data_IF_225210902026
#
_entry.id   IF_225210902026
#
_cell.length_a   1.000
_cell.length_b   1.000
_cell.length_c   1.000
_cell.angle_alpha   90.00
_cell.angle_beta   90.00
_cell.angle_gamma   90.00
#
_symmetry.space_group_name_H-M   'P 1'
#
loop_
_entity.id
_entity.type
_entity.pdbx_description
1 polymer ?
#
# COMPACT_ATOMS: atom_id res chain seq x y z
N UNK A 1 19.58 2.92 -15.12
CA UNK A 1 18.37 3.53 -13.56
C UNK A 1 19.60 4.98 -13.48
N UNK A 2 18.35 5.82 -13.75
CA UNK A 2 19.08 6.90 -13.72
C UNK A 2 19.07 7.86 -12.61
N UNK A 3 19.88 8.23 -11.65
CA UNK A 3 20.59 8.82 -10.77
C UNK A 3 20.80 9.91 -10.50
N UNK A 4 20.76 10.89 -9.99
CA UNK A 4 21.29 12.60 -9.99
C UNK A 4 22.41 12.66 -8.37
N UNK A 5 23.40 13.06 -9.61
CA UNK A 5 24.86 12.67 -8.54
C UNK A 5 24.86 14.50 -8.26
N UNK A 6 25.43 14.93 -7.12
CA UNK A 6 25.39 16.36 -7.13
C UNK A 6 27.59 16.19 -7.13
N UNK A 7 27.61 17.61 -7.99
CA UNK A 7 28.92 17.81 -8.45
C UNK A 7 29.10 19.06 -7.80
N UNK A 8 30.76 18.95 -8.07
CA UNK A 8 30.97 20.55 -7.55
C UNK A 8 30.29 21.83 -8.51
N UNK A 9 29.87 22.98 -7.81
CA UNK A 9 29.65 24.00 -8.83
C UNK A 9 30.42 25.04 -9.84
N UNK A 10 32.25 24.84 -10.03
CA UNK A 10 32.74 25.10 -10.39
C UNK A 10 32.45 24.52 -11.97
N UNK A 11 31.50 23.48 -12.28
CA UNK A 11 31.23 22.45 -13.07
C UNK A 11 30.09 22.91 -14.19
N UNK A 12 29.57 24.27 -13.59
CA UNK A 12 28.79 25.17 -14.04
C UNK A 12 27.40 24.82 -13.73
N UNK A 13 26.92 23.29 -13.05
CA UNK A 13 25.95 22.65 -12.55
C UNK A 13 26.01 22.13 -11.53
N UNK A 14 25.28 22.49 -10.13
CA UNK A 14 25.24 21.34 -9.25
C UNK A 14 24.84 19.81 -9.06
N UNK A 15 23.81 19.33 -9.88
CA UNK A 15 23.78 18.46 -10.09
C UNK A 15 23.59 17.70 -11.45
N UNK A 16 24.34 16.66 -12.07
CA UNK A 16 24.23 16.17 -13.11
C UNK A 16 23.12 14.53 -13.03
N UNK A 17 22.20 14.33 -14.27
CA UNK A 17 21.65 13.01 -14.17
C UNK A 17 23.05 12.01 -14.66
N UNK A 18 23.04 10.91 -14.03
CA UNK A 18 23.63 9.49 -14.48
C UNK A 18 23.38 8.73 -14.05
N UNK A 19 23.67 7.29 -15.25
CA UNK A 19 23.03 6.28 -15.24
C UNK A 19 24.01 5.10 -14.69
N UNK A 20 23.71 5.13 -13.30
CA UNK A 20 23.85 4.22 -12.46
C UNK A 20 23.02 3.69 -11.87
N UNK A 21 23.43 2.15 -11.82
CA UNK A 21 22.62 1.21 -11.27
C UNK A 21 21.91 0.25 -12.40
N UNK A 22 21.71 -0.94 -12.18
CA UNK A 22 20.81 -1.57 -12.89
C UNK A 22 19.24 -2.59 -12.30
N UNK A 23 18.67 -2.85 -12.94
CA UNK A 23 17.63 -3.49 -12.74
C UNK A 23 17.42 -4.33 -13.77
N UNK A 24 16.97 -5.51 -13.31
CA UNK A 24 16.11 -6.81 -13.97
C UNK A 24 15.04 -7.05 -13.67
N UNK A 25 13.90 -7.17 -14.77
CA UNK A 25 12.50 -7.20 -15.18
C UNK A 25 12.75 -8.76 -15.79
N UNK A 26 11.88 -9.60 -15.16
CA UNK A 26 11.31 -10.98 -15.87
C UNK A 26 9.66 -11.16 -15.68
N UNK A 27 9.33 -11.57 -16.34
CA UNK A 27 7.33 -12.25 -16.28
C UNK A 27 7.15 -12.84 -17.24
N UNK A 28 5.79 -13.78 -16.77
CA UNK A 28 4.91 -14.02 -17.63
C UNK A 28 3.55 -13.78 -17.55
N UNK A 29 2.88 -14.04 -18.20
CA UNK A 29 1.50 -13.90 -18.97
C UNK A 29 1.04 -15.52 -19.40
N UNK A 30 -0.07 -15.38 -18.83
CA UNK A 30 -1.16 -16.75 -19.11
C UNK A 30 -2.77 -15.28 -19.89
N UNK A 31 -3.07 -16.04 -20.55
CA UNK A 31 -4.32 -16.22 -21.33
C UNK A 31 -5.21 -17.15 -21.67
N UNK A 32 -6.23 -17.40 -21.01
CA UNK A 32 -7.16 -19.10 -21.24
C UNK A 32 -8.91 -18.35 -21.44
N UNK A 33 -9.20 -18.99 -22.86
CA UNK A 33 -10.73 -18.76 -22.58
C UNK A 33 -10.97 -20.09 -22.86
N UNK A 34 -12.33 -20.09 -22.52
CA UNK A 34 -13.12 -21.71 -22.17
C UNK A 34 -14.55 -21.24 -22.80
N UNK A 35 -14.67 -22.29 -23.76
CA UNK A 35 -16.20 -22.30 -23.76
C UNK A 35 -16.93 -23.57 -23.48
N UNK A 36 -16.88 -24.22 -22.00
CA UNK A 36 -16.94 -25.42 -22.24
C UNK A 36 -18.39 -25.82 -22.63
N UNK A 37 -19.50 -25.05 -22.55
CA UNK A 37 -20.95 -25.24 -23.16
C UNK A 37 -21.13 -24.48 -24.31
N UNK A 38 -21.72 -24.46 -25.14
CA UNK A 38 -22.25 -24.14 -26.37
C UNK A 38 -23.52 -24.87 -27.09
N UNK A 39 -24.54 -24.53 -26.71
CA UNK A 39 -25.65 -25.24 -27.33
C UNK A 39 -26.49 -24.07 -27.55
N UNK A 40 -27.50 -24.33 -28.77
CA UNK A 40 -28.49 -23.46 -28.96
C UNK A 40 -29.22 -22.45 -28.74
N UNK A 41 -30.09 -23.08 -26.98
CA UNK A 41 -30.84 -22.60 -25.76
C UNK A 41 -29.76 -22.40 -24.71
N UNK A 42 -28.61 -22.85 -24.46
CA UNK A 42 -27.51 -22.51 -23.50
C UNK A 42 -26.16 -22.62 -24.06
N UNK A 43 -25.09 -21.35 -23.33
CA UNK A 43 -23.96 -21.40 -23.72
C UNK A 43 -23.01 -20.81 -22.16
N UNK A 44 -21.74 -20.94 -21.83
CA UNK A 44 -20.98 -20.86 -21.23
C UNK A 44 -19.50 -20.09 -21.82
N UNK A 45 -18.71 -19.06 -21.40
CA UNK A 45 -17.63 -19.02 -21.61
C UNK A 45 -17.03 -17.92 -20.80
N UNK A 46 -16.17 -18.47 -20.76
CA UNK A 46 -14.99 -17.85 -19.42
C UNK A 46 -13.85 -17.58 -19.90
N UNK A 47 -12.96 -16.67 -19.71
CA UNK A 47 -11.97 -15.89 -19.93
C UNK A 47 -11.32 -15.74 -18.78
N UNK A 48 -9.99 -15.86 -18.79
CA UNK A 48 -9.44 -15.76 -17.18
C UNK A 48 -7.53 -15.27 -17.77
N UNK A 49 -7.39 -14.05 -17.18
CA UNK A 49 -5.68 -13.69 -17.69
C UNK A 49 -5.42 -13.20 -16.09
N UNK A 50 -3.93 -13.23 -16.80
CA UNK A 50 -3.12 -13.14 -15.39
C UNK A 50 -1.92 -12.82 -15.87
N UNK A 51 -0.80 -12.03 -14.97
CA UNK A 51 0.68 -11.63 -15.36
C UNK A 51 1.22 -11.87 -13.77
N UNK A 52 2.51 -12.12 -14.07
CA UNK A 52 3.37 -11.51 -13.05
C UNK A 52 4.56 -10.96 -13.14
N UNK A 53 5.27 -10.08 -12.87
CA UNK A 53 6.29 -9.43 -13.34
C UNK A 53 7.15 -9.71 -12.25
N UNK A 54 8.28 -10.28 -12.10
CA UNK A 54 9.55 -9.79 -11.05
C UNK A 54 10.65 -9.14 -10.98
N UNK A 55 10.60 -8.30 -10.35
CA UNK A 55 11.45 -7.11 -10.41
C UNK A 55 12.49 -7.29 -9.09
N UNK A 56 13.97 -7.04 -10.21
CA UNK A 56 15.00 -7.15 -9.08
C UNK A 56 16.19 -5.82 -9.13
N UNK A 57 16.48 -4.98 -8.11
CA UNK A 57 17.60 -4.15 -8.40
C UNK A 57 18.68 -5.13 -8.61
N UNK A 58 19.88 -5.37 -9.21
CA UNK A 58 20.71 -6.03 -9.43
C UNK A 58 22.35 -5.03 -9.20
N UNK A 59 22.16 -3.80 -9.09
CA UNK A 59 22.91 -2.98 -8.84
C UNK A 59 22.73 -1.71 -8.56
N UNK A 60 22.65 -1.07 -6.94
CA UNK A 60 22.32 -0.23 -6.39
C UNK A 60 23.66 0.81 -6.27
N UNK A 61 22.51 2.13 -6.29
CA UNK A 61 24.02 3.36 -5.89
C UNK A 61 23.72 3.99 -4.34
N UNK A 62 24.51 3.36 -3.72
CA UNK A 62 24.83 3.52 -2.10
C UNK A 62 24.70 5.04 -1.58
N UNK A 63 25.20 5.80 -2.64
CA UNK A 63 25.35 7.50 -2.40
C UNK A 63 23.82 7.99 -2.11
N UNK A 64 22.79 7.12 -2.72
CA UNK A 64 20.84 7.46 -3.00
C UNK A 64 20.74 7.14 -1.14
N UNK A 65 20.96 6.57 -0.29
CA UNK A 65 20.46 5.35 0.81
C UNK A 65 20.94 6.53 2.36
N UNK A 66 21.15 7.91 2.17
CA UNK A 66 22.03 8.71 3.03
C UNK A 66 20.45 9.49 4.13
N UNK A 67 19.57 9.18 3.31
CA UNK A 67 18.22 9.69 4.75
C UNK A 67 17.16 9.09 4.99
N UNK A 68 17.03 8.58 6.11
CA UNK A 68 15.63 7.97 6.42
C UNK A 68 14.53 8.29 6.12
N UNK A 69 14.60 9.54 5.45
CA UNK A 69 13.51 9.84 4.70
C UNK A 69 13.02 8.95 3.41
N UNK A 70 14.06 8.48 2.69
CA UNK A 70 14.32 7.81 1.50
C UNK A 70 13.32 6.47 1.97
N UNK A 71 13.66 5.85 3.05
CA UNK A 71 13.13 4.84 3.38
C UNK A 71 11.77 4.89 3.74
N UNK A 72 10.87 5.44 4.79
CA UNK A 72 9.75 5.82 4.38
C UNK A 72 8.81 6.28 3.80
N UNK A 73 9.63 7.33 2.49
CA UNK A 73 8.63 7.53 1.51
C UNK A 73 8.76 6.47 0.13
N UNK A 74 9.61 5.48 0.88
CA UNK A 74 9.73 4.00 -0.10
C UNK A 74 10.69 4.44 -1.96
N UNK A 75 11.81 5.71 -1.56
CA UNK A 75 12.52 6.15 -2.43
C UNK A 75 13.87 5.51 -2.56
N UNK A 76 14.28 4.62 -1.30
CA UNK A 76 15.12 3.82 -1.35
C UNK A 76 15.37 2.25 -2.31
N UNK A 77 16.52 2.48 -2.56
CA UNK A 77 16.58 1.14 -3.48
C UNK A 77 17.68 0.41 -3.42
N UNK A 78 17.49 -0.84 -2.78
CA UNK A 78 18.16 -1.72 -2.24
C UNK A 78 18.89 -2.85 -3.10
N UNK A 79 19.82 -3.60 -3.11
CA UNK A 79 20.50 -4.66 -3.78
C UNK A 79 19.23 -5.82 -3.33
N UNK A 80 18.82 -6.73 -4.39
CA UNK A 80 18.29 -7.97 -4.27
C UNK A 80 16.75 -7.82 -4.31
N UNK A 81 16.04 -6.34 -3.92
CA UNK A 81 14.53 -5.89 -3.71
C UNK A 81 14.17 -5.45 -4.91
N UNK A 82 12.89 -5.76 -5.01
CA UNK A 82 12.31 -4.74 -5.82
C UNK A 82 12.28 -3.15 -5.71
N UNK A 83 12.49 -2.45 -6.93
CA UNK A 83 11.81 -1.18 -6.83
C UNK A 83 10.48 -1.02 -5.85
N UNK A 84 10.23 0.54 -5.41
CA UNK A 84 8.69 0.40 -5.17
C UNK A 84 8.67 -0.64 -3.50
N UNK A 85 9.95 -1.29 -3.07
CA UNK A 85 9.57 -2.15 -1.94
C UNK A 85 9.28 -1.39 -0.66
N UNK A 86 8.67 -1.23 0.30
CA UNK A 86 8.26 -0.79 1.67
C UNK A 86 8.86 -0.72 3.14
N UNK A 87 9.43 -0.44 3.46
CA UNK A 87 10.38 -0.74 4.42
C UNK A 87 9.86 0.14 5.82
N UNK A 88 9.62 0.00 6.53
CA UNK A 88 8.48 0.06 7.67
C UNK A 88 9.84 -0.21 9.09
N UNK A 89 9.46 0.95 10.40
CA UNK A 89 9.73 0.51 11.81
C UNK A 89 9.12 -0.72 12.05
N UNK A 90 9.93 -1.40 13.03
CA UNK A 90 9.35 -3.02 13.10
C UNK A 90 8.93 -2.16 14.38
N UNK A 91 7.32 -2.57 14.77
CA UNK A 91 6.58 -1.90 16.37
C UNK A 91 7.28 -3.06 16.91
N UNK A 92 7.11 -2.55 18.50
CA UNK A 92 7.19 -3.96 19.58
C UNK A 92 5.88 -3.83 20.12
N UNK A 93 6.05 -2.79 20.92
CA UNK A 93 4.55 -2.48 22.29
C UNK A 93 4.07 -0.85 22.09
N UNK A 94 3.20 -1.03 22.98
CA UNK A 94 3.30 0.33 23.99
C UNK A 94 3.76 0.10 25.35
N UNK A 95 4.46 1.58 25.41
CA UNK A 95 5.01 1.39 27.44
C UNK A 95 3.97 1.56 27.96
N UNK A 96 3.95 1.71 29.38
CA UNK A 96 2.94 1.96 30.50
C UNK A 96 2.20 3.33 30.41
N UNK A 97 3.22 4.30 29.87
CA UNK A 97 2.94 5.64 29.53
C UNK A 97 2.37 5.73 28.16
N UNK A 98 2.05 5.24 27.24
CA UNK A 98 1.46 4.81 26.10
C UNK A 98 2.27 5.36 24.75
N UNK A 99 3.43 5.56 25.23
CA UNK A 99 4.32 5.59 23.91
C UNK A 99 4.99 4.31 23.38
N UNK A 100 5.17 4.62 21.71
CA UNK A 100 5.34 3.64 21.03
C UNK A 100 6.94 3.13 21.41
N UNK A 101 7.12 1.80 21.63
CA UNK A 101 8.68 0.85 21.36
C UNK A 101 8.80 0.46 19.82
N UNK A 102 10.02 0.37 19.48
CA UNK A 102 10.26 -0.15 18.45
C UNK A 102 11.41 -1.21 18.26
N UNK A 103 11.34 -2.93 17.35
CA UNK A 103 12.51 -3.67 17.59
C UNK A 103 13.67 -3.39 17.23
N UNK A 104 14.62 -3.62 17.44
CA UNK A 104 16.05 -3.14 16.96
C UNK A 104 17.01 -2.10 17.87
N UNK A 105 15.98 -1.44 18.58
CA UNK A 105 16.38 -0.66 19.06
C UNK A 105 16.75 -0.38 20.51
N UNK A 106 16.47 -1.47 21.69
CA UNK A 106 16.44 -1.87 22.56
C UNK A 106 17.06 -3.26 22.45
N UNK A 107 17.72 -3.80 21.62
CA UNK A 107 18.01 -4.82 22.37
C UNK A 107 19.85 -4.76 21.78
N UNK A 108 20.33 -4.23 21.35
CA UNK A 108 21.83 -4.20 21.08
C UNK A 108 22.84 -3.77 22.97
N UNK A 109 23.36 -4.75 23.68
CA UNK A 109 24.41 -4.10 24.35
C UNK A 109 25.10 -4.40 23.89
N UNK A 110 25.97 -2.47 24.41
CA UNK A 110 27.61 -2.38 24.20
C UNK A 110 27.75 -2.19 25.43
N UNK A 111 28.46 -3.16 26.41
CA UNK A 111 29.45 -2.79 27.28
C UNK A 111 30.92 -2.59 27.28
N UNK A 112 30.94 -1.64 26.55
CA UNK A 112 32.70 -1.12 26.18
C UNK A 112 32.67 -0.28 27.34
N UNK A 113 34.22 -0.48 27.41
CA UNK A 113 34.80 0.66 28.31
C UNK A 113 34.78 2.07 28.50
N UNK A 114 33.66 2.60 27.29
CA UNK A 114 33.53 3.99 26.52
C UNK A 114 32.41 4.66 27.31
N UNK A 115 31.47 3.91 28.09
CA UNK A 115 30.65 4.85 28.59
C UNK A 115 29.50 4.30 28.41
N UNK A 116 28.93 3.70 26.93
CA UNK A 116 27.94 3.29 25.89
C UNK A 116 27.31 2.44 26.96
N UNK A 117 25.70 3.08 27.01
CA UNK A 117 24.34 2.58 27.52
C UNK A 117 23.87 1.52 27.20
N UNK A 118 23.08 0.74 27.62
CA UNK A 118 22.49 -0.49 27.18
C UNK A 118 21.79 -0.10 25.76
N UNK A 119 21.97 -0.71 24.90
CA UNK A 119 20.71 -0.38 24.05
C UNK A 119 21.47 0.69 22.82
N UNK A 120 22.45 1.33 23.20
CA UNK A 120 23.03 2.39 21.92
C UNK A 120 24.20 1.54 21.34
N UNK A 121 23.85 1.74 19.77
CA UNK A 121 24.30 1.17 18.62
C UNK A 121 25.75 1.98 18.21
N UNK A 122 26.21 1.02 18.14
CA UNK A 122 27.85 1.10 16.93
C UNK A 122 27.51 1.01 15.98
N UNK A 123 27.35 2.36 14.81
CA UNK A 123 27.26 2.29 13.42
C UNK A 123 28.36 2.95 12.79
N UNK A 124 28.46 2.30 11.57
CA UNK A 124 29.93 2.81 10.62
C UNK A 124 29.39 3.31 9.59
N UNK A 125 27.91 3.81 9.30
CA UNK A 125 27.42 4.07 8.44
C UNK A 125 25.73 4.60 7.84
N UNK A 126 25.64 5.06 7.30
CA UNK A 126 24.37 5.22 7.61
C UNK A 126 23.22 4.36 7.00
N UNK A 127 23.62 3.07 5.77
CA UNK A 127 23.10 2.39 5.68
C UNK A 127 23.06 1.02 6.60
N UNK A 128 23.97 1.23 7.42
CA UNK A 128 24.10 0.22 8.72
C UNK A 128 22.82 0.54 9.46
N UNK A 129 22.85 2.12 9.76
CA UNK A 129 21.54 2.53 10.81
C UNK A 129 20.33 2.68 10.20
N UNK A 130 20.22 2.07 8.96
CA UNK A 130 18.92 2.10 8.11
C UNK A 130 18.38 0.59 8.01
N UNK A 131 19.76 -0.04 7.72
CA UNK A 131 19.24 -1.66 7.44
C UNK A 131 18.67 -1.92 9.25
N UNK A 132 19.33 -1.70 10.37
CA UNK A 132 18.73 -2.05 11.37
C UNK A 132 17.63 -1.52 12.07
N UNK A 133 17.59 -0.41 11.84
CA UNK A 133 16.17 0.34 11.61
C UNK A 133 15.17 0.10 10.98
N UNK A 134 15.05 -0.41 9.55
CA UNK A 134 14.24 -0.73 8.62
C UNK A 134 14.05 -2.18 8.58
N UNK A 135 12.65 -2.52 8.47
CA UNK A 135 12.16 -4.10 7.60
C UNK A 135 11.69 -4.16 6.56
N UNK A 136 12.38 -4.58 5.54
CA UNK A 136 11.65 -4.72 3.83
C UNK A 136 10.24 -5.22 3.98
N UNK A 137 8.97 -4.80 4.00
CA UNK A 137 7.32 -4.91 4.08
C UNK A 137 6.69 -5.85 2.82
N UNK A 138 7.86 -5.95 1.69
CA UNK A 138 6.93 -5.91 0.34
C UNK A 138 6.96 -4.88 -0.51
N UNK A 139 6.67 -5.00 -1.80
CA UNK A 139 6.67 -4.50 -2.98
C UNK A 139 5.26 -3.70 -3.02
N UNK A 140 4.97 -1.93 -3.02
CA UNK A 140 3.87 -1.49 -3.78
C UNK A 140 3.19 -2.47 -5.57
N UNK A 141 3.82 -3.30 -5.95
CA UNK A 141 3.45 -3.59 -7.67
C UNK A 141 2.75 -4.83 -6.54
N UNK A 142 1.78 -5.55 -7.46
CA UNK A 142 1.63 -6.80 -7.33
C UNK A 142 2.49 -7.79 -7.66
N UNK A 143 2.54 -8.88 -6.95
CA UNK A 143 2.98 -9.85 -7.60
C UNK A 143 2.39 -10.56 -8.43
N UNK A 144 1.12 -10.64 -8.77
CA UNK A 144 0.12 -11.53 -9.57
C UNK A 144 -0.89 -10.47 -10.04
N UNK A 145 -1.38 -9.70 -10.76
CA UNK A 145 -2.44 -9.40 -11.52
C UNK A 145 -3.32 -9.82 -12.36
N UNK A 146 -4.48 -10.00 -12.75
CA UNK A 146 -5.12 -10.23 -14.17
C UNK A 146 -6.56 -10.04 -13.86
N UNK A 147 -7.62 -10.65 -14.52
CA UNK A 147 -8.89 -10.81 -14.69
C UNK A 147 -9.72 -12.05 -15.03
N UNK A 148 -10.91 -12.14 -14.82
CA UNK A 148 -12.05 -13.07 -14.90
C UNK A 148 -12.88 -12.63 -15.47
N UNK A 149 -13.60 -12.90 -17.06
CA UNK A 149 -14.59 -13.17 -17.50
C UNK A 149 -15.43 -14.21 -17.53
N UNK A 150 -17.32 -14.33 -17.01
CA UNK A 150 -17.81 -14.97 -17.08
C UNK A 150 -18.80 -14.63 -17.43
N UNK A 151 -19.41 -15.22 -18.80
CA UNK A 151 -20.59 -15.24 -20.11
C UNK A 151 -21.41 -16.32 -19.46
N UNK A 152 -22.79 -16.13 -19.29
CA UNK A 152 -23.55 -17.39 -19.60
C UNK A 152 -24.94 -17.05 -20.01
N UNK A 153 -25.10 -17.62 -21.01
CA UNK A 153 -26.64 -17.51 -21.96
C UNK A 153 -27.63 -18.68 -21.81
N UNK A 154 -28.73 -18.16 -21.64
CA UNK A 154 -29.63 -19.22 -20.92
C UNK A 154 -30.82 -18.47 -21.99
N UNK A 155 -31.29 -19.18 -23.11
CA UNK A 155 -32.07 -19.01 -24.14
C UNK A 155 -32.50 -17.53 -24.69
N UNK A 156 -33.07 -16.54 -24.09
CA UNK A 156 -33.21 -15.03 -24.43
C UNK A 156 -32.42 -14.21 -23.66
N UNK A 157 -31.64 -15.03 -21.83
CA UNK A 157 -30.97 -14.17 -21.27
C UNK A 157 -29.74 -14.51 -21.39
N UNK A 158 -28.87 -13.12 -21.10
CA UNK A 158 -27.11 -13.40 -21.21
C UNK A 158 -26.97 -12.57 -19.73
N UNK A 159 -26.13 -13.12 -19.24
CA UNK A 159 -25.59 -12.66 -17.85
C UNK A 159 -23.81 -13.05 -18.12
N UNK A 160 -23.42 -11.89 -18.06
CA UNK A 160 -21.96 -11.20 -17.72
C UNK A 160 -21.67 -11.26 -16.95
N UNK A 161 -20.29 -11.13 -16.56
CA UNK A 161 -19.48 -10.78 -15.03
C UNK A 161 -18.25 -10.34 -15.50
N UNK A 162 -17.56 -9.83 -15.09
CA UNK A 162 -16.19 -9.36 -15.29
C UNK A 162 -15.29 -8.84 -14.07
N UNK A 163 -14.37 -9.14 -13.57
CA UNK A 163 -13.71 -9.55 -11.95
C UNK A 163 -12.16 -8.54 -12.60
N UNK A 164 -11.98 -8.26 -11.64
CA UNK A 164 -10.24 -7.50 -11.91
C UNK A 164 -9.94 -8.20 -10.22
N UNK A 165 -8.35 -8.74 -9.97
CA UNK A 165 -7.45 -8.85 -8.81
C UNK A 165 -5.96 -8.63 -9.31
N UNK A 166 -5.46 -7.75 -8.12
CA UNK A 166 -4.55 -8.20 -7.84
C UNK A 166 -3.99 -8.41 -6.67
N UNK A 167 -2.75 -9.15 -6.48
CA UNK A 167 -2.66 -9.84 -5.24
C UNK A 167 -0.93 -9.53 -4.81
N UNK A 168 -0.90 -9.87 -3.81
CA UNK A 168 0.84 -9.62 -2.98
C UNK A 168 1.30 -8.70 -2.56
N UNK A 169 0.55 -6.88 -2.91
CA UNK A 169 1.18 -5.58 -3.08
C UNK A 169 0.90 -5.57 -1.85
N UNK A 170 1.35 -4.27 -0.91
CA UNK A 170 1.32 -3.71 -0.07
C UNK A 170 0.97 -2.05 0.04
N UNK A 171 0.37 -1.33 1.09
CA UNK A 171 -0.17 -0.43 0.57
C UNK A 171 0.36 0.39 2.60
N UNK A 172 0.63 1.63 2.61
CA UNK A 172 0.71 2.14 3.71
C UNK A 172 -0.58 3.15 4.24
N UNK A 173 -1.27 2.54 4.97
CA UNK A 173 -2.40 3.62 5.70
C UNK A 173 -2.06 5.22 5.81
N UNK A 174 -2.76 6.04 5.42
CA UNK A 174 -3.13 7.15 5.86
C UNK A 174 -2.37 7.03 7.24
N UNK A 175 -1.48 8.31 7.61
CA UNK A 175 -1.10 8.74 8.88
C UNK A 175 -2.36 9.78 9.68
N UNK A 176 -2.30 8.25 10.80
CA UNK A 176 -2.91 9.12 12.02
C UNK A 176 -3.02 10.17 12.77
N UNK A 177 -1.82 10.87 12.92
CA UNK A 177 -1.58 11.74 13.41
C UNK A 177 0.20 12.59 12.79
N UNK A 178 0.07 13.55 12.57
CA UNK A 178 1.31 14.25 12.81
C UNK A 178 1.70 15.10 13.56
N UNK A 179 3.09 14.58 14.36
CA UNK A 179 3.53 15.73 15.27
C UNK A 179 3.93 16.45 15.33
N UNK A 180 4.09 17.19 14.36
CA UNK A 180 4.29 18.73 13.87
C UNK A 180 2.85 19.94 14.20
N UNK A 181 1.91 19.29 14.57
CA UNK A 181 1.02 19.88 14.90
C UNK A 181 0.61 19.51 16.30
N UNK A 182 -0.27 20.82 16.91
CA UNK A 182 -0.90 21.14 17.72
C UNK A 182 -2.06 19.91 17.96
N UNK A 183 -2.54 19.63 19.14
CA UNK A 183 -4.10 18.87 19.18
C UNK A 183 -4.92 19.31 18.02
N UNK A 184 -5.50 18.04 17.26
CA UNK A 184 -6.32 18.29 16.10
C UNK A 184 -7.48 19.40 17.05
N UNK A 185 -7.53 20.40 15.50
CA UNK A 185 -8.54 21.43 16.04
C UNK A 185 -10.06 20.79 15.77
N UNK A 186 -10.77 21.19 17.35
CA UNK A 186 -12.42 20.40 16.41
C UNK A 186 -13.03 20.42 15.45
N UNK A 187 -12.81 21.19 14.86
CA UNK A 187 -13.68 21.19 13.36
C UNK A 187 -12.90 20.45 12.50
N UNK A 188 -11.92 19.83 12.54
CA UNK A 188 -10.83 18.78 12.06
C UNK A 188 -11.63 17.47 12.03
N UNK A 189 -11.89 16.19 11.17
CA UNK A 189 -12.14 15.06 10.53
C UNK A 189 -10.96 13.93 11.39
N UNK A 190 -10.98 13.50 12.64
CA UNK A 190 -9.77 12.57 12.54
C UNK A 190 -10.53 10.87 12.29
N UNK A 191 -9.05 10.32 12.26
CA UNK A 191 -9.84 8.93 11.97
C UNK A 191 -10.66 8.20 12.84
N UNK A 192 -11.29 7.01 12.67
CA UNK A 192 -12.29 6.21 13.75
C UNK A 192 -11.48 5.66 14.54
N UNK A 193 -10.14 5.77 14.11
CA UNK A 193 -8.85 4.77 14.59
C UNK A 193 -8.60 4.94 16.06
N UNK A 194 -8.48 6.67 16.13
CA UNK A 194 -8.34 7.21 17.11
C UNK A 194 -9.43 7.05 18.59
N UNK A 195 -10.44 6.76 18.94
CA UNK A 195 -11.16 6.51 19.67
C UNK A 195 -10.50 5.15 20.68
N UNK A 196 -9.85 4.09 19.84
CA UNK A 196 -9.20 3.11 20.52
C UNK A 196 -7.55 3.07 21.00
N UNK A 197 -7.14 4.79 20.47
CA UNK A 197 -5.62 5.22 21.36
C UNK A 197 -5.72 4.65 22.91
N UNK A 198 -4.13 4.75 23.03
CA UNK A 198 -3.87 4.50 25.00
C UNK A 198 -4.73 5.85 25.37
N UNK A 199 -5.36 5.93 26.75
CA UNK A 199 -5.26 6.60 27.24
C UNK A 199 -5.53 6.59 29.11
N UNK A 200 -4.69 5.83 29.34
CA UNK A 200 -4.48 5.18 30.66
C UNK A 200 -3.38 4.14 30.65
N UNK A 201 -2.67 3.97 32.03
CA UNK A 201 -1.90 2.90 32.49
C UNK A 201 -3.02 1.73 32.23
N UNK A 202 -2.75 0.65 31.69
CA UNK A 202 -3.65 -0.99 31.29
C UNK A 202 -4.18 -0.74 29.83
N UNK A 203 -3.69 0.42 28.99
CA UNK A 203 -4.46 0.02 27.98
C UNK A 203 -3.86 -0.06 26.78
N UNK A 204 -1.92 -0.35 27.27
CA UNK A 204 -1.34 -0.79 26.67
C UNK A 204 -1.63 -1.97 26.21
N UNK A 205 -2.23 -3.17 27.22
CA UNK A 205 -2.49 -4.47 26.68
C UNK A 205 -3.67 -4.87 25.78
N UNK A 206 -4.40 -3.61 25.07
CA UNK A 206 -5.67 -3.08 24.90
C UNK A 206 -5.37 -2.80 23.25
N UNK A 207 -4.90 -2.15 23.25
CA UNK A 207 -4.22 -0.83 21.78
C UNK A 207 -2.92 -1.01 21.58
N UNK A 208 -2.87 -0.71 20.24
CA UNK A 208 -1.84 -0.32 19.58
C UNK A 208 -1.19 0.94 19.35
N UNK A 209 -2.37 1.89 19.41
CA UNK A 209 -2.58 3.11 18.86
C UNK A 209 -1.90 3.65 19.92
N UNK A 210 -1.24 4.81 19.87
CA UNK A 210 -0.02 5.39 20.81
C UNK A 210 -1.42 6.75 21.65
N UNK A 211 -0.86 7.30 22.70
CA UNK A 211 -1.37 8.43 23.48
C UNK A 211 -1.41 9.39 22.63
N UNK A 212 -2.27 10.26 22.99
CA UNK A 212 -2.32 11.83 22.26
C UNK A 212 -1.00 12.45 22.91
N UNK A 213 -0.44 13.52 22.69
CA UNK A 213 0.44 14.02 23.59
C UNK A 213 0.60 15.55 22.70
N UNK A 214 0.61 16.65 23.89
CA UNK A 214 0.46 18.06 23.60
C UNK A 214 2.32 18.37 23.17
N UNK A 215 2.86 18.16 24.18
CA UNK A 215 4.58 17.18 23.39
C UNK A 215 4.25 16.42 22.42
N UNK A 216 4.32 16.76 21.17
CA UNK A 216 4.81 16.24 20.52
C UNK A 216 5.59 14.96 20.56
N UNK A 217 5.44 13.64 20.31
CA UNK A 217 6.27 12.79 20.85
C UNK A 217 7.53 12.96 20.62
N UNK A 218 8.47 14.01 21.02
CA UNK A 218 9.64 14.42 20.14
C UNK A 218 11.08 13.62 20.52
N UNK A 219 11.60 13.53 19.40
CA UNK A 219 12.46 12.42 19.49
C UNK A 219 13.36 13.04 20.72
N UNK A 220 13.75 14.44 21.26
CA UNK A 220 14.58 14.83 22.32
C UNK A 220 14.23 14.37 23.46
N UNK A 221 12.81 13.73 24.01
CA UNK A 221 12.76 13.18 25.03
C UNK A 221 12.93 11.94 24.94
N UNK A 222 12.58 11.03 23.49
CA UNK A 222 13.42 10.32 23.27
C UNK A 222 14.90 9.46 23.02
N UNK A 223 15.12 10.46 23.11
CA UNK A 223 17.08 10.73 23.33
C UNK A 223 17.52 10.14 25.06
N UNK A 224 16.65 10.53 25.97
CA UNK A 224 17.18 10.21 26.84
C UNK A 224 16.65 9.04 27.52
N UNK A 225 15.64 8.73 27.14
CA UNK A 225 14.77 6.79 27.26
C UNK A 225 15.08 6.07 26.02
N UNK A 226 15.70 6.12 24.59
CA UNK A 226 16.34 5.27 24.00
C UNK A 226 17.72 5.29 23.37
N UNK A 227 18.12 4.20 23.09
CA UNK A 227 19.72 3.80 22.45
C UNK A 227 20.20 4.62 21.55
N UNK A 228 21.15 5.70 22.05
CA UNK A 228 21.94 6.27 21.15
C UNK A 228 22.66 5.79 20.14
N UNK A 229 22.77 6.33 19.08
CA UNK A 229 23.10 6.05 17.62
C UNK A 229 24.42 6.77 18.44
N UNK A 230 25.58 5.50 18.21
CA UNK A 230 26.76 6.52 17.83
C UNK A 230 28.04 5.80 16.18
N UNK A 231 28.66 6.53 16.16
CA UNK A 231 29.55 7.46 17.01
C UNK A 231 28.64 8.75 16.52
N UNK A 232 28.38 10.06 17.61
CA UNK A 232 27.74 10.99 17.94
C UNK A 232 28.08 11.89 16.90
N UNK A 233 28.80 12.52 16.32
CA UNK A 233 29.46 12.51 14.94
C UNK A 233 28.70 12.66 14.17
N UNK A 234 27.79 11.55 13.03
CA UNK A 234 27.61 11.07 12.67
C UNK A 234 25.78 11.43 12.88
N UNK A 235 25.56 12.98 12.58
CA UNK A 235 23.89 12.68 13.03
C UNK A 235 22.82 11.78 12.31
N UNK A 236 22.92 10.70 12.61
CA UNK A 236 21.66 10.02 11.64
C UNK A 236 20.32 9.83 12.16
N UNK A 237 19.81 11.24 12.20
CA UNK A 237 17.84 11.44 12.36
C UNK A 237 17.35 9.97 11.65
N UNK A 238 16.67 8.98 12.30
CA UNK A 238 16.03 7.73 12.02
C UNK A 238 14.69 8.37 12.27
N UNK A 239 14.19 9.28 12.69
CA UNK A 239 12.88 9.70 12.54
C UNK A 239 12.78 10.88 12.99
N UNK A 240 11.78 12.27 12.76
CA UNK A 240 11.49 13.34 13.25
C UNK A 240 10.49 13.15 14.61
N UNK A 241 9.71 11.92 14.89
CA UNK A 241 8.73 12.23 16.15
C UNK A 241 8.76 10.64 16.08
N UNK A 242 8.04 10.08 17.40
CA UNK A 242 7.67 8.48 17.81
C UNK A 242 6.49 8.41 17.25
N UNK A 243 5.55 9.64 16.81
CA UNK A 243 4.36 9.14 15.88
C UNK A 243 4.73 9.21 14.49
N UNK A 244 5.65 9.63 13.99
CA UNK A 244 6.33 9.50 12.63
C UNK A 244 6.76 7.87 12.22
N UNK A 245 7.55 7.49 13.48
CA UNK A 245 7.33 5.78 13.42
C UNK A 245 6.66 5.32 13.42
N UNK A 246 5.68 5.40 14.21
CA UNK A 246 4.71 4.76 14.54
C UNK A 246 3.76 4.53 12.84
N UNK A 247 3.62 5.95 12.36
CA UNK A 247 2.81 6.13 10.99
C UNK A 247 3.67 5.13 9.79
N UNK A 248 4.75 5.18 9.94
CA UNK A 248 5.58 4.33 8.82
C UNK A 248 6.06 3.00 9.98
N UNK A 249 5.36 2.78 10.88
CA UNK A 249 5.79 1.03 11.25
C UNK A 249 5.02 -0.44 10.40
N UNK A 250 5.28 -1.25 10.31
CA UNK A 250 4.84 -2.32 10.08
C UNK A 250 3.18 -2.68 9.97
N UNK A 251 3.08 -2.06 11.25
CA UNK A 251 1.17 -2.22 11.92
C UNK A 251 0.46 -1.33 10.61
N UNK A 252 1.02 -0.37 9.97
CA UNK A 252 1.04 0.53 8.86
C UNK A 252 0.77 0.45 7.68
N UNK A 253 1.69 -0.78 7.38
CA UNK A 253 2.03 -1.19 6.09
C UNK A 253 1.25 -2.47 5.93
N UNK A 254 0.25 -2.47 5.30
CA UNK A 254 -0.83 -3.88 4.95
C UNK A 254 -0.74 -4.14 4.25
N UNK A 255 -1.45 -5.68 3.22
CA UNK A 255 -2.04 -6.10 2.12
C UNK A 255 -3.00 -5.53 1.81
N UNK A 256 -2.64 -4.85 0.10
CA UNK A 256 -3.70 -4.65 -0.93
C UNK A 256 -4.25 -5.42 -1.59
N UNK A 257 -4.17 -6.58 -1.32
CA UNK A 257 -4.78 -7.55 -2.24
C UNK A 257 -6.06 -7.49 -1.92
N UNK A 258 -6.81 -7.70 -4.00
CA UNK A 258 -8.24 -7.38 -3.55
C UNK A 258 -8.80 -8.34 -4.97
N UNK A 259 -10.38 -8.86 -5.07
CA UNK A 259 -10.91 -9.46 -6.21
C UNK A 259 -12.34 -8.25 -5.99
N UNK A 260 -12.18 -7.68 -7.10
CA UNK A 260 -13.28 -6.63 -7.25
C UNK A 260 -14.14 -7.39 -8.93
N UNK A 261 -15.70 -7.59 -8.39
CA UNK A 261 -16.68 -7.28 -9.37
C UNK A 261 -16.40 -5.96 -10.06
N UNK A 262 -16.04 -6.06 -10.90
CA UNK A 262 -15.78 -4.72 -11.74
C UNK A 262 -17.20 -4.67 -12.54
N UNK A 263 -17.79 -5.27 -12.92
CA UNK A 263 -19.49 -5.26 -13.58
C UNK A 263 -19.97 -6.60 -13.42
N UNK A 264 -21.64 -6.12 -13.71
CA UNK A 264 -22.01 -7.38 -13.62
C UNK A 264 -23.07 -7.20 -14.45
N UNK A 265 -23.42 -7.67 -15.62
CA UNK A 265 -24.97 -7.39 -16.84
C UNK A 265 -25.39 -8.55 -16.72
N UNK A 266 -27.05 -8.16 -16.73
CA UNK A 266 -28.05 -8.79 -17.27
C UNK A 266 -28.76 -8.00 -18.23
N UNK A 267 -28.49 -8.89 -19.56
CA UNK A 267 -29.83 -8.28 -20.76
C UNK A 267 -31.12 -9.91 -21.21
N UNK A 268 -31.84 -9.21 -21.48
CA UNK A 268 -33.23 -10.04 -21.90
C UNK A 268 -33.84 -9.36 -23.07
N UNK A 269 -33.31 -10.17 -24.08
CA UNK A 269 -33.88 -10.14 -25.75
C UNK A 269 -35.37 -10.62 -25.85
N UNK A 270 -36.17 -9.83 -26.27
CA UNK A 270 -37.58 -9.74 -26.34
C UNK A 270 -38.09 -10.86 -27.38
N UNK A 271 -39.41 -11.53 -27.66
CA UNK A 271 -39.41 -12.59 -28.67
C UNK A 271 -40.07 -11.30 -29.95
N UNK A 272 -39.59 -12.51 -30.68
CA UNK A 272 -39.50 -11.11 -32.18
C UNK A 272 -40.94 -11.25 -31.96
N UNK A 273 -41.73 -12.30 -31.86
CA UNK A 273 -43.20 -11.73 -31.97
C UNK A 273 -44.01 -10.47 -31.22
N UNK A 274 -43.60 -10.54 -29.81
CA UNK A 274 -43.76 -9.67 -29.47
C UNK A 274 -43.16 -7.80 -29.88
N UNK A 275 -41.94 -8.14 -30.41
CA UNK A 275 -41.54 -7.02 -31.18
C UNK A 275 -41.96 -6.84 -32.78
N UNK A 276 -42.65 -7.75 -33.71
CA UNK A 276 -43.61 -7.52 -34.92
C UNK A 276 -45.06 -6.44 -34.08
N UNK A 277 -45.27 -6.80 -32.68
CA UNK A 277 -46.94 -6.22 -32.27
C UNK A 277 -46.69 -4.80 -31.92
N UNK A 278 -44.90 -4.58 -32.25
CA UNK A 278 -45.05 -3.26 -31.57
C UNK A 278 -43.82 -2.21 -33.02
N UNK A 279 -44.40 -2.73 -33.93
CA UNK A 279 -43.86 -2.75 -35.11
C UNK A 279 -41.82 -2.17 -35.13
N UNK A 280 -41.29 -3.56 -34.20
CA UNK A 280 -40.14 -3.43 -34.14
C UNK A 280 -39.34 -4.58 -34.50
N UNK A 281 -37.67 -4.37 -35.04
CA UNK A 281 -37.08 -5.07 -35.62
C UNK A 281 -36.76 -6.13 -34.67
N UNK A 282 -36.08 -5.29 -33.24
CA UNK A 282 -35.49 -6.04 -31.68
C UNK A 282 -35.96 -5.22 -30.79
N UNK A 283 -36.12 -5.49 -29.89
CA UNK A 283 -36.29 -5.20 -28.40
C UNK A 283 -35.57 -5.71 -26.95
N UNK A 284 -34.53 -5.03 -26.70
CA UNK A 284 -33.65 -5.27 -25.79
C UNK A 284 -33.46 -4.52 -24.63
N UNK A 285 -33.76 -5.57 -23.28
CA UNK A 285 -33.35 -4.64 -21.78
C UNK A 285 -32.05 -5.18 -21.23
N UNK A 286 -31.38 -4.06 -20.61
CA UNK A 286 -30.32 -4.46 -20.14
C UNK A 286 -30.19 -4.49 -18.97
N UNK A 287 -29.75 -4.24 -17.94
CA UNK A 287 -29.21 -3.53 -16.30
C UNK A 287 -27.80 -4.21 -15.82
N UNK A 288 -26.75 -3.70 -15.57
CA UNK A 288 -25.70 -3.92 -15.12
C UNK A 288 -25.61 -2.80 -13.89
N UNK A 289 -24.49 -3.50 -13.09
CA UNK A 289 -24.15 -3.21 -11.88
C UNK A 289 -22.97 -2.77 -12.19
N UNK A 290 -21.77 -1.60 -11.86
CA UNK A 290 -20.48 -1.40 -11.94
C UNK A 290 -19.93 -1.86 -10.33
N UNK A 291 -18.64 -2.13 -9.91
CA UNK A 291 -18.40 -1.68 -9.10
C UNK A 291 -19.54 -2.45 -7.93
N UNK A 292 -19.57 -3.73 -8.08
CA UNK A 292 -20.81 -4.48 -6.82
C UNK A 292 -20.15 -4.40 -5.99
N UNK A 293 -18.76 -5.49 -6.04
CA UNK A 293 -18.06 -5.71 -4.48
C UNK A 293 -16.55 -5.18 -4.48
N UNK A 294 -16.08 -5.61 -3.41
CA UNK A 294 -14.65 -5.77 -3.63
C UNK A 294 -14.30 -6.86 -2.48
N UNK A 295 -13.74 -7.80 -2.61
CA UNK A 295 -13.27 -8.64 -1.50
C UNK A 295 -11.27 -8.44 -1.11
N UNK A 296 -11.71 -7.75 0.29
CA UNK A 296 -10.22 -7.07 0.62
C UNK A 296 -9.60 -7.51 1.83
N UNK A 297 -8.45 -7.41 2.48
CA UNK A 297 -7.83 -7.38 3.61
C UNK A 297 -8.74 -5.80 4.21
N UNK A 298 -8.90 -6.84 5.73
CA UNK A 298 -9.78 -6.13 6.79
C UNK A 298 -8.93 -4.91 7.16
N UNK A 299 -7.91 -5.01 7.47
CA UNK A 299 -6.55 -3.79 7.73
C UNK A 299 -6.86 -2.70 6.85
N UNK A 300 -7.04 -2.68 6.04
CA UNK A 300 -7.63 -1.53 4.82
C UNK A 300 -9.19 -0.80 5.86
N UNK A 301 -9.52 -1.16 6.38
CA UNK A 301 -10.74 -0.59 7.15
C UNK A 301 -11.47 0.14 6.95
N UNK A 302 -11.52 -0.67 5.56
CA UNK A 302 -13.07 0.15 4.54
C UNK A 302 -12.49 0.76 3.28
N UNK A 303 -11.01 1.21 3.18
CA UNK A 303 -10.44 1.91 2.34
C UNK A 303 -10.44 1.34 1.01
N UNK A 304 -10.35 1.54 -0.03
CA UNK A 304 -10.38 1.14 -1.24
C UNK A 304 -9.22 0.41 -1.83
N UNK A 305 -8.98 -0.30 -1.55
CA UNK A 305 -7.43 -0.89 -2.23
C UNK A 305 -6.35 -0.62 -3.16
N UNK A 306 -7.31 0.08 -4.41
CA UNK A 306 -6.65 0.84 -5.32
C UNK A 306 -6.15 2.54 -5.30
N UNK A 307 -6.95 2.95 -4.22
CA UNK A 307 -7.30 3.94 -4.33
C UNK A 307 -5.94 5.01 -3.06
N UNK A 308 -5.52 3.69 -2.18
CA UNK A 308 -4.62 4.12 -1.26
C UNK A 308 -3.54 4.62 -1.71
N UNK A 309 -3.17 5.98 -1.73
CA UNK A 309 -1.40 6.31 -1.97
C UNK A 309 -1.26 7.38 -0.82
N UNK A 310 -0.23 7.32 -0.96
CA UNK A 310 0.71 8.21 -0.08
C UNK A 310 0.24 9.25 0.57
N UNK A 311 -0.75 9.83 1.51
CA UNK A 311 -1.12 10.63 1.90
C UNK A 311 -2.34 11.15 1.58
N UNK A 312 -3.30 10.76 0.32
CA UNK A 312 -4.09 10.85 -0.56
C UNK A 312 -5.36 10.28 0.40
N UNK A 313 -6.18 10.89 0.53
CA UNK A 313 -7.65 10.86 1.36
C UNK A 313 -8.39 10.71 -0.34
N UNK A 314 -8.88 9.72 -0.81
CA UNK A 314 -10.10 9.42 -1.65
C UNK A 314 -11.21 8.99 -1.36
N UNK A 315 -12.37 9.14 -2.37
CA UNK A 315 -13.68 8.48 -2.03
C UNK A 315 -13.71 7.19 -2.62
N UNK A 316 -13.81 5.63 -2.09
CA UNK A 316 -13.84 4.93 -3.02
C UNK A 316 -14.84 4.74 -4.15
N UNK A 317 -14.24 4.03 -5.26
CA UNK A 317 -15.79 3.86 -6.27
C UNK A 317 -17.16 3.71 -6.04
N UNK A 318 -17.80 3.95 -6.26
CA UNK A 318 -19.02 3.44 -5.89
C UNK A 318 -19.89 2.90 -7.02
N UNK A 319 -20.88 2.04 -6.57
CA UNK A 319 -21.45 1.29 -7.48
C UNK A 319 -22.27 1.86 -8.01
N UNK A 320 -22.39 1.83 -9.35
CA UNK A 320 -23.38 2.18 -10.75
C UNK A 320 -24.40 1.46 -10.94
N UNK A 321 -25.50 1.86 -11.04
CA UNK A 321 -26.93 1.03 -11.66
C UNK A 321 -27.10 1.54 -12.74
N UNK A 322 -27.12 0.38 -13.77
CA UNK A 322 -27.82 1.21 -14.86
C UNK A 322 -28.81 0.83 -15.80
N UNK A 323 -30.04 0.80 -16.03
CA UNK A 323 -30.81 0.12 -16.97
C UNK A 323 -30.60 0.74 -18.39
N UNK A 324 -31.03 -0.26 -19.42
CA UNK A 324 -30.68 0.42 -21.11
C UNK A 324 -31.82 -0.62 -21.63
N UNK A 325 -32.70 0.37 -21.96
CA UNK A 325 -33.73 -0.35 -23.45
C UNK A 325 -33.00 0.43 -24.47
N UNK A 326 -32.92 -0.98 -25.50
CA UNK A 326 -32.31 -0.49 -26.46
C UNK A 326 -33.57 -0.93 -28.08
N UNK A 327 -34.12 -0.22 -28.74
CA UNK A 327 -35.40 -0.13 -29.51
C UNK A 327 -35.00 -0.34 -31.40
N UNK A 328 -34.88 -1.68 -32.29
CA UNK A 328 -34.55 -1.51 -33.19
C UNK A 328 -35.65 -1.61 -34.32
N UNK A 329 -36.37 -0.38 -35.23
CA UNK A 329 -37.01 -0.21 -36.05
C UNK A 329 -36.67 -0.88 -37.26
#
# INVERSE_FOLDING_TARGET
MIVTKEITSTNGASRVAINRGSLRNKGWELSVGLKPLNRKDYGISLSFNTSKVYNKVTNADKEQNTSYTNYVNGSVITNGKPVNTFYSYQFDKLDANGYPTFKNYNEQYLEDGDGHKKGDFIISSYEEAYARAFVAMGSREPDLSGGLSADFRYKRFSLSSTFAFNLGHKVRLNNLYVANQTLPYPQQNMSTEYVNRWRKPGDENRTNIPRLSDDALRIGEWNDAYPKVYPQDLKYPIAASLWEMYNYSDLRTVSSSFLRCTNLSLNYRFPEEWCKRLFLNSLNLGFSVSNLFVIKDKALKGRDPEQISLGARSIPPQQTYSMRLSLNF
#
